data_IF_714798029113
#
_entry.id   IF_714798029113
#
_cell.length_a   1.000
_cell.length_b   1.000
_cell.length_c   1.000
_cell.angle_alpha   90.00
_cell.angle_beta   90.00
_cell.angle_gamma   90.00
#
_symmetry.space_group_name_H-M   'P 1'
#
loop_
_entity.id
_entity.type
_entity.pdbx_description
1 polymer ?
#
# COMPACT_ATOMS: atom_id res chain seq x y z
N UNK A 1 22.40 -13.28 -38.26
CA UNK A 1 21.30 -14.06 -37.23
C UNK A 1 22.09 -14.40 -36.00
N UNK A 2 23.84 -15.19 -36.07
CA UNK A 2 24.56 -15.35 -35.10
C UNK A 2 24.43 -13.94 -33.53
N UNK A 3 24.90 -13.02 -34.50
CA UNK A 3 25.63 -12.30 -33.57
C UNK A 3 24.06 -11.86 -32.70
N UNK A 4 22.51 -11.03 -33.18
CA UNK A 4 21.73 -10.97 -32.76
C UNK A 4 21.06 -11.64 -31.45
N UNK A 5 21.09 -13.10 -31.88
CA UNK A 5 21.05 -14.19 -30.56
C UNK A 5 21.65 -13.54 -29.67
N UNK A 6 22.81 -13.91 -29.59
CA UNK A 6 23.99 -13.41 -28.82
C UNK A 6 23.76 -12.19 -28.60
N UNK A 7 23.81 -11.11 -28.65
CA UNK A 7 22.87 -10.21 -28.14
C UNK A 7 21.96 -9.72 -27.35
N UNK A 8 20.81 -10.62 -27.54
CA UNK A 8 20.39 -10.83 -26.93
C UNK A 8 19.88 -11.82 -25.22
N UNK A 9 20.75 -12.69 -25.86
CA UNK A 9 21.34 -13.39 -24.30
C UNK A 9 22.12 -12.75 -23.76
N UNK A 10 23.13 -12.02 -24.09
CA UNK A 10 24.09 -10.89 -22.96
C UNK A 10 22.81 -10.07 -22.53
N UNK A 11 22.61 -9.80 -23.02
CA UNK A 11 21.17 -8.47 -22.83
C UNK A 11 20.38 -9.11 -21.49
N UNK A 12 19.75 -10.19 -21.70
CA UNK A 12 18.95 -11.28 -21.19
C UNK A 12 19.55 -11.77 -19.66
N UNK A 13 20.96 -11.90 -19.94
CA UNK A 13 21.92 -12.36 -18.76
C UNK A 13 22.26 -11.39 -17.83
N UNK A 14 22.44 -9.64 -18.17
CA UNK A 14 22.84 -8.47 -17.71
C UNK A 14 22.00 -8.31 -16.64
N UNK A 15 21.10 -8.18 -17.60
CA UNK A 15 19.85 -7.42 -16.82
C UNK A 15 18.92 -8.51 -15.66
N UNK A 16 18.91 -9.82 -16.02
CA UNK A 16 18.48 -10.56 -14.90
C UNK A 16 19.59 -10.63 -13.87
N UNK A 17 21.21 -10.29 -13.98
CA UNK A 17 21.71 -10.00 -12.81
C UNK A 17 21.77 -8.83 -11.95
N UNK A 18 21.20 -7.91 -12.92
CA UNK A 18 20.90 -6.66 -12.01
C UNK A 18 19.60 -6.72 -11.18
N UNK A 19 18.29 -7.31 -11.67
CA UNK A 19 17.27 -7.75 -11.17
C UNK A 19 17.35 -9.00 -10.15
N UNK A 20 18.06 -9.61 -9.77
CA UNK A 20 18.85 -10.59 -8.87
C UNK A 20 19.27 -9.37 -7.58
N UNK A 21 19.99 -8.76 -8.50
CA UNK A 21 20.80 -7.97 -7.23
C UNK A 21 19.93 -7.17 -6.22
N UNK A 22 18.63 -6.58 -7.20
CA UNK A 22 17.75 -5.67 -6.50
C UNK A 22 16.20 -6.66 -5.35
N UNK A 23 16.38 -8.24 -6.08
CA UNK A 23 15.23 -8.80 -5.60
C UNK A 23 16.48 -9.04 -4.07
N UNK A 24 17.93 -8.99 -3.87
CA UNK A 24 18.45 -8.98 -2.49
C UNK A 24 18.02 -7.62 -2.00
N UNK A 25 18.66 -6.79 -2.46
CA UNK A 25 18.33 -5.62 -1.45
C UNK A 25 16.78 -5.44 -1.21
N UNK A 26 15.66 -5.45 -1.71
CA UNK A 26 14.32 -5.83 -1.30
C UNK A 26 14.53 -6.97 -0.40
N UNK A 27 14.83 -8.04 -0.48
CA UNK A 27 15.20 -8.87 0.70
C UNK A 27 15.79 -8.43 1.46
N UNK A 28 16.35 -7.96 2.11
CA UNK A 28 17.26 -7.03 3.12
C UNK A 28 16.37 -5.97 3.73
N UNK A 29 15.71 -5.36 2.93
CA UNK A 29 14.72 -4.38 3.61
C UNK A 29 13.31 -4.55 4.61
N UNK A 30 13.07 -6.29 3.17
CA UNK A 30 12.08 -6.38 4.15
C UNK A 30 12.39 -7.55 5.26
N UNK A 31 13.49 -7.90 5.72
CA UNK A 31 14.08 -8.70 6.43
C UNK A 31 13.97 -7.36 7.78
N UNK A 32 14.78 -6.26 7.97
CA UNK A 32 14.64 -5.18 8.57
C UNK A 32 13.17 -4.84 8.96
N UNK A 33 12.49 -4.78 8.39
CA UNK A 33 10.66 -4.26 8.49
C UNK A 33 10.22 -5.71 9.27
N UNK A 34 10.73 -6.72 9.11
CA UNK A 34 10.07 -7.61 9.59
C UNK A 34 10.53 -7.64 11.09
N UNK A 35 11.98 -6.98 11.87
CA UNK A 35 12.89 -6.94 12.81
C UNK A 35 13.15 -8.20 12.86
N UNK A 36 13.51 -8.96 11.88
CA UNK A 36 14.38 -10.08 11.90
C UNK A 36 15.73 -9.96 11.51
N UNK A 37 16.41 -10.59 12.70
CA UNK A 37 18.05 -10.82 12.34
C UNK A 37 18.71 -11.94 11.58
N UNK A 38 17.94 -13.01 11.97
CA UNK A 38 18.33 -14.39 11.08
C UNK A 38 17.42 -14.27 9.72
N UNK A 39 17.91 -15.34 8.50
CA UNK A 39 18.04 -15.78 7.48
C UNK A 39 17.09 -16.92 8.04
N UNK A 40 15.83 -16.58 7.69
CA UNK A 40 14.83 -17.93 8.02
C UNK A 40 14.55 -18.34 6.40
N UNK A 41 13.50 -19.52 6.63
CA UNK A 41 12.92 -19.97 5.14
C UNK A 41 11.96 -19.05 4.63
N UNK A 42 11.42 -18.13 5.96
CA UNK A 42 10.12 -17.08 5.35
C UNK A 42 11.07 -16.39 4.50
N UNK A 43 12.32 -15.63 4.70
CA UNK A 43 13.47 -14.92 3.77
C UNK A 43 13.46 -15.40 2.31
N UNK A 44 13.98 -16.72 2.88
CA UNK A 44 14.25 -17.28 1.30
C UNK A 44 13.24 -17.77 0.22
N UNK A 45 11.99 -17.64 1.08
CA UNK A 45 10.66 -17.61 0.10
C UNK A 45 10.18 -16.10 -0.38
N UNK A 46 10.63 -15.55 0.35
CA UNK A 46 10.74 -14.15 -0.25
C UNK A 46 11.35 -13.36 -1.18
N UNK A 47 12.35 -14.68 -0.87
CA UNK A 47 13.99 -13.63 -2.40
C UNK A 47 13.32 -14.27 -3.64
N UNK A 48 12.57 -15.82 -3.55
CA UNK A 48 12.62 -16.50 -4.56
C UNK A 48 11.24 -15.38 -5.25
N UNK A 49 10.50 -14.86 -4.48
CA UNK A 49 9.14 -14.61 -4.83
C UNK A 49 9.62 -12.77 -5.28
N UNK A 50 10.12 -12.22 -4.73
CA UNK A 50 10.23 -10.88 -5.02
C UNK A 50 12.07 -11.01 -6.43
N UNK A 51 12.20 -11.91 -6.25
CA UNK A 51 13.60 -12.74 -7.68
C UNK A 51 12.11 -12.75 -8.73
N UNK A 52 11.15 -13.30 -8.71
CA UNK A 52 10.19 -14.18 -10.25
C UNK A 52 9.23 -12.47 -10.45
N UNK A 53 9.29 -11.66 -9.62
CA UNK A 53 8.83 -10.73 -10.38
C UNK A 53 9.81 -9.24 -10.77
N UNK A 54 11.03 -9.54 -10.33
CA UNK A 54 12.06 -8.75 -11.03
C UNK A 54 12.67 -9.14 -12.30
N UNK A 55 12.42 -10.91 -12.26
CA UNK A 55 12.89 -11.40 -13.61
C UNK A 55 12.05 -11.50 -14.42
N UNK A 56 10.55 -11.38 -13.93
CA UNK A 56 9.01 -11.63 -15.29
C UNK A 56 9.21 -10.06 -15.72
N UNK A 57 9.55 -9.09 -15.09
CA UNK A 57 9.77 -7.76 -15.39
C UNK A 57 10.99 -7.14 -17.19
N UNK A 58 12.30 -7.92 -16.49
CA UNK A 58 13.24 -8.29 -17.40
C UNK A 58 12.84 -8.61 -18.35
N UNK A 59 12.56 -10.55 -18.39
CA UNK A 59 11.58 -10.63 -19.93
C UNK A 59 10.51 -10.30 -20.42
N UNK A 60 9.72 -9.70 -20.04
CA UNK A 60 9.09 -8.87 -20.59
C UNK A 60 9.46 -7.82 -21.18
N UNK A 61 10.31 -6.90 -20.90
CA UNK A 61 11.44 -5.71 -21.41
C UNK A 61 12.07 -5.77 -22.34
N UNK A 62 13.29 -6.85 -22.15
CA UNK A 62 14.10 -7.03 -23.05
C UNK A 62 13.47 -8.12 -24.28
N UNK A 63 11.99 -8.99 -23.79
CA UNK A 63 11.31 -9.42 -25.35
C UNK A 63 10.48 -8.25 -26.01
N UNK A 64 10.30 -7.37 -25.63
CA UNK A 64 9.54 -6.32 -25.72
C UNK A 64 10.16 -5.13 -26.58
N UNK A 65 11.50 -5.16 -25.83
CA UNK A 65 12.47 -4.17 -26.44
C UNK A 65 12.95 -4.75 -28.09
N UNK A 66 13.07 -6.25 -27.78
CA UNK A 66 13.77 -7.24 -29.15
C UNK A 66 12.34 -7.16 -30.26
N UNK A 67 11.10 -7.20 -29.80
CA UNK A 67 10.09 -7.26 -30.74
C UNK A 67 10.36 -5.79 -31.19
N UNK A 68 10.29 -5.23 -30.85
CA UNK A 68 9.85 -3.83 -31.19
C UNK A 68 10.74 -3.21 -32.37
N UNK A 69 12.67 -3.52 -32.04
CA UNK A 69 13.40 -3.51 -32.72
C UNK A 69 13.59 -4.10 -34.26
N UNK A 70 12.99 -5.05 -34.08
CA UNK A 70 12.38 -6.47 -35.42
C UNK A 70 11.77 -6.29 -35.96
N UNK A 71 10.30 -5.00 -35.51
CA UNK A 71 9.25 -4.51 -35.86
C UNK A 71 10.20 -3.41 -36.79
N UNK A 72 11.13 -2.23 -36.01
CA UNK A 72 11.07 -1.07 -36.66
C UNK A 72 12.02 -1.16 -38.09
N UNK A 73 13.16 -2.52 -37.71
CA UNK A 73 14.00 -2.68 -38.83
C UNK A 73 13.10 -3.56 -39.90
N UNK A 74 12.20 -4.31 -39.55
CA UNK A 74 11.52 -4.58 -40.81
C UNK A 74 10.53 -3.72 -41.63
N UNK A 75 10.14 -2.76 -40.73
CA UNK A 75 9.45 -1.78 -41.61
C UNK A 75 10.46 -0.48 -42.50
N UNK A 76 11.15 -0.59 -42.08
CA UNK A 76 12.61 -0.10 -42.55
C UNK A 76 13.16 -0.50 -43.84
N UNK A 77 13.14 -2.01 -44.10
CA UNK A 77 14.11 -2.04 -44.76
C UNK A 77 13.62 -2.03 -46.23
N UNK A 78 14.41 -1.79 -47.22
CA UNK A 78 14.21 -1.91 -48.91
C UNK A 78 14.27 -2.73 -49.45
N UNK A 79 15.11 -3.62 -48.81
CA UNK A 79 15.47 -5.25 -49.55
C UNK A 79 15.15 -5.77 -48.12
N UNK A 80 14.52 -6.99 -48.52
CA UNK A 80 14.59 -8.66 -47.72
C UNK A 80 15.84 -9.16 -47.45
N UNK A 81 16.11 -8.50 -45.69
CA UNK A 81 17.05 -9.08 -45.39
C UNK A 81 16.55 -9.47 -43.60
N UNK A 82 15.32 -8.94 -43.18
CA UNK A 82 14.85 -9.86 -42.17
C UNK A 82 13.87 -10.51 -42.32
N UNK A 83 14.17 -11.41 -42.15
CA UNK A 83 13.07 -12.71 -41.81
C UNK A 83 12.97 -13.17 -40.14
N UNK A 84 11.51 -13.52 -39.99
CA UNK A 84 11.60 -13.95 -38.74
C UNK A 84 12.32 -15.76 -38.75
N UNK A 85 13.03 -16.04 -37.59
CA UNK A 85 13.41 -17.15 -37.71
C UNK A 85 12.65 -18.19 -36.75
N UNK A 86 11.95 -19.02 -36.86
CA UNK A 86 11.40 -20.17 -36.81
C UNK A 86 11.86 -20.40 -34.66
N UNK A 87 13.43 -20.38 -34.90
CA UNK A 87 14.05 -20.58 -33.78
C UNK A 87 13.96 -19.08 -32.81
N UNK A 88 14.46 -18.10 -33.21
CA UNK A 88 13.94 -16.64 -32.37
C UNK A 88 12.37 -16.12 -31.87
N UNK A 89 11.51 -17.12 -32.67
CA UNK A 89 9.72 -17.13 -32.50
C UNK A 89 9.75 -17.89 -31.28
N UNK A 90 10.73 -19.24 -31.53
CA UNK A 90 10.72 -19.71 -30.10
C UNK A 90 11.17 -19.57 -29.08
N UNK A 91 12.15 -18.58 -28.91
CA UNK A 91 12.91 -17.99 -27.54
C UNK A 91 12.23 -17.04 -27.15
N UNK A 92 11.37 -16.10 -28.55
CA UNK A 92 10.54 -15.08 -27.62
C UNK A 92 9.11 -15.58 -26.72
N UNK A 93 8.50 -16.45 -27.67
CA UNK A 93 7.69 -17.52 -26.86
C UNK A 93 7.72 -18.21 -25.78
N UNK A 94 8.77 -18.62 -25.00
CA UNK A 94 9.27 -18.63 -23.97
C UNK A 94 9.63 -18.52 -23.24
N UNK A 95 10.36 -17.12 -23.55
CA UNK A 95 10.69 -16.39 -22.18
C UNK A 95 9.16 -15.29 -21.82
N UNK A 96 8.20 -14.98 -22.89
CA UNK A 96 7.19 -14.71 -22.70
C UNK A 96 6.07 -15.51 -21.58
N UNK A 97 6.22 -16.71 -22.33
CA UNK A 97 5.41 -17.80 -21.22
C UNK A 97 6.21 -17.72 -19.91
N UNK A 98 7.26 -17.93 -20.01
CA UNK A 98 8.06 -18.07 -18.52
C UNK A 98 7.73 -17.04 -17.77
N UNK A 99 7.98 -15.34 -18.25
CA UNK A 99 7.31 -14.20 -17.99
C UNK A 99 6.24 -14.37 -17.36
N UNK A 100 4.81 -14.46 -17.93
CA UNK A 100 3.54 -14.72 -17.34
C UNK A 100 3.50 -15.52 -16.26
N UNK A 101 4.79 -16.81 -16.21
CA UNK A 101 4.62 -17.67 -14.85
C UNK A 101 4.69 -17.14 -13.73
N UNK A 102 6.17 -16.41 -14.24
CA UNK A 102 6.76 -15.61 -13.06
C UNK A 102 5.57 -14.49 -11.92
N UNK A 103 5.08 -13.85 -13.37
CA UNK A 103 4.46 -12.24 -13.11
C UNK A 103 3.08 -12.90 -12.42
N UNK A 104 2.83 -14.28 -12.67
CA UNK A 104 1.34 -14.33 -12.12
C UNK A 104 1.70 -14.93 -10.34
N UNK A 105 3.19 -15.51 -10.13
CA UNK A 105 3.54 -15.73 -8.51
C UNK A 105 3.38 -14.54 -7.79
N UNK A 106 4.27 -13.22 -8.76
CA UNK A 106 4.58 -12.54 -8.48
C UNK A 106 2.94 -11.84 -7.70
N UNK A 107 1.90 -11.88 -8.44
CA UNK A 107 0.98 -10.95 -8.57
C UNK A 107 0.14 -11.63 -7.43
N UNK A 108 -0.16 -13.12 -7.36
CA UNK A 108 -0.69 -13.96 -5.81
C UNK A 108 0.09 -13.58 -4.78
N UNK A 109 1.86 -13.41 -4.32
CA UNK A 109 2.53 -12.86 -3.52
C UNK A 109 1.43 -11.16 -2.78
N UNK A 110 1.46 -10.62 -4.13
CA UNK A 110 1.16 -9.44 -3.86
C UNK A 110 -0.47 -9.44 -3.14
N UNK A 111 -1.30 -9.93 -3.61
CA UNK A 111 -2.72 -10.18 -3.08
C UNK A 111 -2.67 -10.85 -2.07
N UNK A 112 -1.42 -12.03 -1.22
CA UNK A 112 -1.64 -12.26 -0.43
C UNK A 112 -0.99 -11.38 0.59
N UNK A 113 0.08 -10.59 0.63
CA UNK A 113 0.17 -9.32 0.64
C UNK A 113 -0.49 -8.16 1.88
N UNK A 114 -1.43 -7.69 0.78
CA UNK A 114 -2.58 -6.70 0.85
C UNK A 114 -3.72 -7.25 1.73
N UNK A 115 -3.71 -8.90 1.31
CA UNK A 115 -4.65 -9.38 2.35
C UNK A 115 -4.67 -9.42 3.83
N UNK A 116 -3.22 -9.61 3.91
CA UNK A 116 -3.16 -9.80 5.66
C UNK A 116 -1.99 -8.24 6.16
N UNK A 117 -2.37 -7.23 5.34
CA UNK A 117 -1.98 -5.81 6.35
C UNK A 117 -2.99 -6.14 7.20
N UNK A 118 -2.25 -5.20 8.78
CA UNK A 118 -3.19 -4.84 9.96
C UNK A 118 -3.16 -3.64 9.98
N UNK A 119 -4.68 -3.46 10.20
CA UNK A 119 -4.99 -2.38 9.79
C UNK A 119 -5.62 -1.71 11.52
N UNK A 120 -5.26 -0.56 12.04
CA UNK A 120 -5.81 -0.07 13.43
C UNK A 120 -6.27 1.35 13.39
N UNK A 121 -7.19 1.29 13.82
CA UNK A 121 -7.74 2.59 13.98
C UNK A 121 -7.83 3.35 15.43
N UNK A 122 -7.43 4.48 15.45
CA UNK A 122 -7.21 4.83 17.04
C UNK A 122 -8.25 6.20 16.96
N UNK A 123 -9.40 6.31 17.70
CA UNK A 123 -9.95 7.26 18.09
C UNK A 123 -9.50 7.96 18.98
N UNK A 124 -9.48 9.35 18.93
CA UNK A 124 -9.21 10.62 19.79
C UNK A 124 -10.15 11.30 20.57
N UNK A 125 -11.39 10.45 20.31
CA UNK A 125 -12.61 11.14 21.11
C UNK A 125 -12.56 10.69 22.76
N UNK A 126 -12.43 10.82 23.58
CA UNK A 126 -12.41 10.62 24.99
C UNK A 126 -13.53 10.35 25.41
N UNK A 127 -13.75 9.38 26.41
CA UNK A 127 -14.89 9.22 27.31
C UNK A 127 -15.00 10.05 28.02
N UNK A 128 -16.15 10.61 28.53
CA UNK A 128 -16.26 11.78 29.48
C UNK A 128 -15.60 11.89 31.22
N UNK A 129 -15.30 10.13 31.70
CA UNK A 129 -15.07 9.98 32.77
C UNK A 129 -13.43 9.58 33.08
N UNK A 130 -12.40 9.63 32.02
CA UNK A 130 -11.38 9.30 32.17
C UNK A 130 -10.24 9.84 32.73
N UNK A 131 -10.22 11.37 32.47
CA UNK A 131 -9.77 12.83 33.38
C UNK A 131 -10.65 13.88 34.25
N UNK A 132 -10.45 13.80 35.61
CA UNK A 132 -10.29 14.31 36.08
C UNK A 132 -11.67 15.74 36.45
N UNK A 133 -12.64 15.48 37.41
CA UNK A 133 -13.87 16.38 37.60
C UNK A 133 -13.09 17.56 37.89
N UNK A 134 -12.13 18.83 37.39
CA UNK A 134 -12.29 20.16 37.80
C UNK A 134 -12.59 21.05 36.41
N UNK A 135 -13.75 21.42 36.19
CA UNK A 135 -14.45 22.08 35.86
C UNK A 135 -15.61 22.86 36.75
N UNK A 136 -15.38 23.88 37.62
CA UNK A 136 -17.05 23.88 38.54
C UNK A 136 -17.81 24.32 37.28
N UNK A 137 -18.55 23.40 36.27
CA UNK A 137 -19.82 23.92 35.83
C UNK A 137 -20.96 24.31 36.76
N UNK A 138 -21.89 25.67 37.11
CA UNK A 138 -22.42 25.93 37.97
C UNK A 138 -23.84 24.87 37.43
N UNK A 139 -24.23 23.85 38.48
CA UNK A 139 -25.37 23.32 38.93
C UNK A 139 -26.41 23.85 38.79
N UNK A 140 -27.14 23.46 37.19
CA UNK A 140 -28.47 24.03 37.92
C UNK A 140 -29.35 22.61 37.06
N UNK A 141 -29.94 21.97 37.63
CA UNK A 141 -30.78 20.54 37.51
C UNK A 141 -30.99 20.65 36.18
N UNK A 142 -30.80 19.27 35.46
CA UNK A 142 -31.93 18.08 35.44
C UNK A 142 -31.46 16.51 35.04
N UNK A 143 -32.00 15.68 36.01
CA UNK A 143 -31.60 14.09 36.08
C UNK A 143 -32.59 13.94 35.10
N UNK A 144 -31.79 14.15 33.98
CA UNK A 144 -32.54 12.93 32.88
C UNK A 144 -31.20 12.50 32.15
N UNK A 145 -31.42 10.87 31.87
CA UNK A 145 -30.41 10.55 31.34
C UNK A 145 -28.89 10.13 31.64
N UNK A 146 -28.81 9.70 32.65
CA UNK A 146 -27.46 8.68 33.03
C UNK A 146 -27.65 7.21 32.20
N UNK A 147 -27.67 7.91 30.76
CA UNK A 147 -27.08 7.09 29.83
C UNK A 147 -25.98 7.27 28.99
N UNK A 148 -24.42 7.20 29.75
CA UNK A 148 -23.92 7.50 29.74
C UNK A 148 -23.44 8.03 28.07
N UNK A 149 -22.78 8.93 27.49
CA UNK A 149 -22.59 8.94 25.85
C UNK A 149 -21.50 8.68 25.86
N UNK A 150 -22.04 7.10 25.29
CA UNK A 150 -20.86 6.07 24.28
C UNK A 150 -20.17 6.99 23.16
N UNK A 151 -18.98 7.32 23.30
CA UNK A 151 -18.15 7.48 22.28
C UNK A 151 -18.75 6.98 20.73
N UNK A 152 -19.12 7.90 20.04
CA UNK A 152 -20.04 7.56 18.60
C UNK A 152 -19.04 6.15 17.90
N UNK A 153 -19.09 5.00 17.24
CA UNK A 153 -18.14 4.24 17.01
C UNK A 153 -18.91 4.84 15.24
N UNK A 154 -19.60 5.78 15.08
CA UNK A 154 -19.60 5.75 13.42
C UNK A 154 -18.43 6.91 12.68
N UNK A 155 -17.85 7.43 13.78
CA UNK A 155 -16.38 8.11 13.25
C UNK A 155 -15.28 6.90 12.41
N UNK A 156 -14.84 5.76 13.34
CA UNK A 156 -14.05 4.98 12.63
C UNK A 156 -14.86 4.15 11.73
N UNK A 157 -16.30 3.93 11.80
CA UNK A 157 -17.17 2.75 10.44
C UNK A 157 -17.14 3.65 9.40
N UNK A 158 -16.88 5.59 9.21
CA UNK A 158 -16.73 6.06 8.49
C UNK A 158 -15.59 6.03 7.58
N UNK A 159 -14.67 6.08 8.42
CA UNK A 159 -13.12 6.33 8.29
C UNK A 159 -12.85 4.93 7.51
N UNK A 160 -13.55 3.76 7.95
CA UNK A 160 -13.32 2.47 7.65
C UNK A 160 -13.67 2.06 5.89
N UNK A 161 -15.08 3.04 6.28
CA UNK A 161 -15.75 2.81 4.66
C UNK A 161 -14.74 3.34 3.48
N UNK A 162 -14.24 4.72 3.84
CA UNK A 162 -14.17 5.70 2.75
C UNK A 162 -12.49 5.09 2.60
N UNK A 163 -11.75 4.28 3.64
CA UNK A 163 -10.75 3.16 3.04
C UNK A 163 -11.05 2.04 2.34
N UNK A 164 -11.81 1.68 2.37
CA UNK A 164 -12.74 0.29 1.38
C UNK A 164 -12.93 1.46 0.22
N UNK A 165 -13.21 1.97 0.09
CA UNK A 165 -13.96 2.92 -1.08
C UNK A 165 -12.26 3.45 -1.92
N UNK A 166 -11.33 3.83 -1.45
CA UNK A 166 -10.45 4.03 -2.05
C UNK A 166 -9.40 2.63 -2.18
N UNK A 167 -9.32 1.57 -1.46
CA UNK A 167 -9.15 0.09 -1.87
C UNK A 167 -10.15 -0.35 -3.43
N UNK A 168 -11.60 0.05 -3.84
CA UNK A 168 -12.11 -0.04 -4.64
C UNK A 168 -12.28 0.60 -5.94
N UNK A 169 -11.72 1.76 -5.58
CA UNK A 169 -11.73 2.98 -6.46
C UNK A 169 -10.68 2.81 -7.71
N UNK A 170 -9.95 1.69 -7.31
CA UNK A 170 -8.96 1.21 -8.66
C UNK A 170 -9.72 0.88 -9.62
N UNK A 171 -11.17 0.50 -9.64
CA UNK A 171 -11.74 0.50 -11.23
C UNK A 171 -11.96 1.13 -11.88
N UNK A 172 -11.21 2.92 -11.62
CA UNK A 172 -10.80 3.51 -12.41
C UNK A 172 -10.18 3.80 -13.65
N UNK A 173 -9.05 2.34 -13.75
CA UNK A 173 -8.06 1.97 -14.05
C UNK A 173 -8.06 2.60 -15.66
N UNK A 174 -9.23 2.27 -16.13
CA UNK A 174 -9.86 2.85 -18.03
C UNK A 174 -10.33 3.90 -18.05
N UNK A 175 -10.57 4.98 -17.02
CA UNK A 175 -11.62 5.60 -17.44
C UNK A 175 -11.40 7.34 -17.22
N UNK A 176 -10.58 7.60 -15.98
CA UNK A 176 -9.82 8.50 -15.61
C UNK A 176 -8.32 8.38 -15.24
N UNK A 177 -7.35 8.40 -16.33
CA UNK A 177 -6.11 9.10 -16.30
C UNK A 177 -5.02 10.51 -15.81
N UNK A 178 -5.81 10.67 -15.01
CA UNK A 178 -5.73 11.89 -14.08
C UNK A 178 -4.86 11.89 -12.67
N UNK A 179 -3.78 11.69 -13.04
CA UNK A 179 -2.17 12.03 -11.70
C UNK A 179 -2.96 12.95 -10.91
N UNK A 180 -3.48 13.88 -11.53
CA UNK A 180 -3.63 15.00 -10.03
C UNK A 180 -4.69 14.06 -8.96
N UNK A 181 -5.92 13.94 -9.82
CA UNK A 181 -7.23 13.56 -9.33
C UNK A 181 -6.96 12.76 -8.15
N UNK A 182 -6.12 11.44 -7.78
CA UNK A 182 -5.74 10.71 -7.23
C UNK A 182 -5.20 10.82 -6.14
N UNK A 183 -4.07 11.68 -6.38
CA UNK A 183 -3.66 12.83 -5.10
C UNK A 183 -4.65 13.62 -4.44
N UNK A 184 -5.58 13.78 -5.03
CA UNK A 184 -6.89 14.76 -4.28
C UNK A 184 -7.39 13.73 -3.41
N UNK A 185 -8.25 12.67 -3.92
CA UNK A 185 -8.61 11.51 -3.20
C UNK A 185 -7.62 11.03 -1.66
N UNK A 186 -6.76 11.17 -1.85
CA UNK A 186 -5.97 10.59 -0.85
C UNK A 186 -5.96 11.84 0.25
N UNK A 187 -5.92 13.27 -0.22
CA UNK A 187 -5.45 14.80 0.42
C UNK A 187 -6.60 14.27 1.30
N UNK A 188 -8.07 13.81 0.64
CA UNK A 188 -9.41 14.25 0.84
C UNK A 188 -9.44 12.80 2.12
N UNK A 189 -9.01 11.63 1.92
CA UNK A 189 -9.11 11.18 3.23
C UNK A 189 -7.99 11.15 4.14
N UNK A 190 -6.86 11.92 3.78
CA UNK A 190 -5.96 12.61 5.57
C UNK A 190 -7.16 13.34 5.90
N UNK A 191 -7.50 14.56 5.37
CA UNK A 191 -8.48 15.67 6.05
C UNK A 191 -9.82 14.86 6.60
N UNK A 192 -10.22 13.87 6.22
CA UNK A 192 -11.48 13.14 6.92
C UNK A 192 -10.54 11.87 8.18
N UNK A 193 -9.92 11.57 7.59
CA UNK A 193 -8.90 11.60 9.36
C UNK A 193 -9.13 12.33 10.28
N UNK A 194 -8.66 13.26 10.20
CA UNK A 194 -8.69 14.44 11.12
C UNK A 194 -9.76 15.36 11.55
N UNK A 195 -11.17 15.58 10.49
CA UNK A 195 -12.20 16.03 10.59
C UNK A 195 -12.74 14.56 11.40
N UNK A 196 -12.42 13.54 11.56
CA UNK A 196 -13.16 12.44 11.98
C UNK A 196 -12.73 12.06 13.30
N UNK A 197 -11.44 12.66 13.73
CA UNK A 197 -10.77 12.85 15.06
C UNK A 197 -10.33 11.22 15.06
N UNK A 198 -9.87 10.75 14.29
CA UNK A 198 -9.44 9.30 14.28
C UNK A 198 -7.96 8.88 13.12
N UNK A 199 -7.12 8.54 14.38
CA UNK A 199 -6.02 8.17 13.63
C UNK A 199 -5.80 6.71 12.56
N UNK A 200 -5.10 6.34 11.71
CA UNK A 200 -4.81 5.14 11.37
C UNK A 200 -3.52 4.42 11.42
N UNK A 201 -3.30 3.45 11.75
CA UNK A 201 -2.06 2.44 11.60
C UNK A 201 -2.56 1.60 10.58
N UNK A 202 -1.57 1.22 9.32
CA UNK A 202 -1.40 0.69 8.31
C UNK A 202 -0.03 0.14 8.33
N UNK A 203 -0.17 -1.21 8.91
CA UNK A 203 1.23 -2.23 9.14
C UNK A 203 1.07 -3.34 8.07
N UNK A 204 1.52 -3.19 6.36
CA UNK A 204 2.10 -3.94 6.36
C UNK A 204 2.99 -5.19 6.33
N UNK A 205 3.73 -4.95 6.98
CA UNK A 205 4.91 -5.75 7.73
C UNK A 205 4.93 -5.93 9.42
N UNK A 206 5.19 -6.56 9.77
CA UNK A 206 5.44 -6.35 11.35
C UNK A 206 5.43 -5.57 12.28
N UNK A 207 6.71 -5.23 11.46
CA UNK A 207 7.59 -3.88 12.46
C UNK A 207 7.72 -2.66 11.88
N UNK A 208 6.69 -2.54 10.53
CA UNK A 208 6.98 -1.28 9.31
C UNK A 208 5.21 -1.35 8.86
N UNK A 209 4.74 0.12 8.89
CA UNK A 209 3.98 0.26 7.84
C UNK A 209 3.68 2.52 7.61
N UNK A 210 2.51 2.18 7.76
CA UNK A 210 2.12 4.00 7.64
C UNK A 210 1.24 4.40 9.09
N UNK A 211 1.14 5.48 9.66
CA UNK A 211 0.62 6.27 9.98
C UNK A 211 -0.01 7.45 9.80
N UNK A 212 -1.31 7.47 9.35
CA UNK A 212 -2.04 9.03 9.44
C UNK A 212 -2.16 9.30 10.81
N UNK A 213 -2.31 10.48 11.04
CA UNK A 213 -2.51 11.50 12.18
C UNK A 213 -3.76 11.58 12.15
N UNK A 214 -4.81 11.67 12.34
CA UNK A 214 -6.09 11.94 12.14
C UNK A 214 -6.50 13.11 13.26
N UNK A 215 -5.91 13.54 13.98
CA UNK A 215 -6.40 14.41 15.39
C UNK A 215 -6.77 15.80 14.84
N UNK A 216 -7.97 16.00 15.49
CA UNK A 216 -8.40 17.33 14.99
C UNK A 216 -7.68 18.09 15.48
N UNK A 217 -7.75 19.26 14.93
CA UNK A 217 -7.14 21.07 15.46
C UNK A 217 -8.13 21.10 17.08
N UNK A 218 -9.07 20.59 16.98
CA UNK A 218 -10.28 21.45 18.19
C UNK A 218 -10.41 20.33 18.90
N UNK A 219 -9.35 19.06 18.65
CA UNK A 219 -9.67 17.97 19.67
C UNK A 219 -10.93 17.14 20.00
N UNK A 220 -11.75 17.63 19.26
CA UNK A 220 -13.61 16.86 19.21
C UNK A 220 -13.91 17.03 17.77
N UNK A 221 -14.82 16.01 17.11
CA UNK A 221 -15.26 16.20 15.88
C UNK A 221 -16.56 16.82 15.80
N UNK A 222 -17.41 15.35 17.23
CA UNK A 222 -19.13 15.60 17.56
C UNK A 222 -19.27 16.68 18.21
N UNK A 223 -18.98 17.96 17.05
CA UNK A 223 -19.93 19.30 17.80
C UNK A 223 -21.02 19.54 16.77
N UNK A 224 -21.79 20.94 17.59
CA UNK A 224 -22.82 21.55 17.11
C UNK A 224 -22.46 22.73 16.09
N UNK A 225 -23.42 22.66 15.32
CA UNK A 225 -23.18 23.31 13.96
C UNK A 225 -22.63 24.73 14.14
N UNK A 226 -23.26 25.42 15.63
CA UNK A 226 -22.85 26.96 15.87
C UNK A 226 -21.03 26.80 16.13
N UNK A 227 -20.86 25.46 16.88
CA UNK A 227 -19.44 25.41 17.17
C UNK A 227 -18.57 25.11 16.46
N UNK A 228 -19.18 24.24 15.36
CA UNK A 228 -18.38 24.10 14.09
C UNK A 228 -17.86 25.07 13.28
N UNK A 229 -19.01 26.35 13.05
CA UNK A 229 -18.36 27.55 12.60
C UNK A 229 -17.59 28.06 13.01
N UNK A 230 -18.04 27.97 14.33
CA UNK A 230 -16.78 29.14 15.47
C UNK A 230 -15.48 28.41 15.24
N UNK A 231 -15.79 27.17 15.06
CA UNK A 231 -14.18 26.36 14.39
C UNK A 231 -13.57 26.49 13.17
N UNK A 232 -14.39 26.70 12.07
CA UNK A 232 -14.00 26.86 10.68
C UNK A 232 -13.15 28.63 10.49
N UNK A 233 -14.10 29.48 11.47
CA UNK A 233 -13.32 30.64 11.41
C UNK A 233 -12.52 31.08 12.16
N UNK A 234 -12.19 30.19 13.31
CA UNK A 234 -10.79 30.00 14.02
C UNK A 234 -9.54 29.25 13.21
N UNK A 235 -9.84 28.28 12.28
CA UNK A 235 -8.96 27.71 11.48
C UNK A 235 -8.63 28.70 10.21
N UNK A 236 -9.83 29.70 9.65
CA UNK A 236 -9.69 30.60 8.90
C UNK A 236 -8.73 31.39 9.41
N UNK A 237 -8.32 31.63 10.27
CA UNK A 237 -8.19 32.87 11.22
C UNK A 237 -6.39 32.33 11.59
N UNK A 238 -6.14 31.30 11.41
CA UNK A 238 -4.66 30.62 11.43
C UNK A 238 -4.90 30.72 13.14
N UNK A 239 -6.14 30.79 14.04
CA UNK A 239 -6.02 30.74 15.44
C UNK A 239 -5.98 29.45 16.12
N UNK A 240 -5.49 28.22 15.43
CA UNK A 240 -5.85 26.77 15.92
C UNK A 240 -4.46 26.21 16.12
N UNK A 241 -4.59 25.06 16.36
CA UNK A 241 -3.43 24.18 16.45
C UNK A 241 -3.39 23.27 15.17
N UNK A 242 -2.01 23.48 14.81
CA UNK A 242 -1.81 22.97 13.89
C UNK A 242 -2.10 21.20 13.78
N UNK A 243 -2.46 20.86 12.66
CA UNK A 243 -3.06 19.58 12.38
C UNK A 243 -1.72 18.13 12.19
N UNK A 244 -0.85 18.70 12.67
CA UNK A 244 0.74 17.46 12.21
C UNK A 244 0.90 16.99 13.81
N UNK A 245 2.02 15.61 13.65
CA UNK A 245 2.32 15.24 14.66
C UNK A 245 3.27 15.72 15.97
N UNK A 246 4.01 17.06 15.04
CA UNK A 246 4.96 17.86 15.62
C UNK A 246 4.53 19.08 16.31
N UNK A 247 4.25 20.09 17.46
CA UNK A 247 4.00 21.50 17.47
C UNK A 247 4.18 22.27 16.43
N UNK A 248 3.78 22.59 15.97
CA UNK A 248 3.57 23.88 14.10
C UNK A 248 3.84 22.99 13.07
N UNK A 249 3.55 21.61 12.85
CA UNK A 249 3.68 21.36 11.90
C UNK A 249 2.29 20.42 11.33
N UNK A 250 2.17 20.80 10.23
CA UNK A 250 0.90 20.57 9.18
C UNK A 250 1.20 18.80 9.08
N UNK A 251 2.12 18.40 9.07
CA UNK A 251 1.87 17.00 8.29
C UNK A 251 1.84 15.76 8.99
N UNK A 252 1.02 15.01 8.51
CA UNK A 252 -0.07 14.26 8.88
C UNK A 252 0.17 12.63 8.31
N UNK A 253 0.96 12.26 7.31
CA UNK A 253 1.28 11.25 6.69
C UNK A 253 3.11 10.74 7.27
N UNK A 254 3.19 9.59 8.11
CA UNK A 254 4.17 9.27 8.24
C UNK A 254 4.46 7.75 7.76
N UNK A 255 5.74 7.65 7.55
CA UNK A 255 6.46 5.93 6.98
C UNK A 255 6.61 5.57 8.62
N UNK A 256 6.55 4.63 9.10
CA UNK A 256 6.94 4.05 10.34
C UNK A 256 7.37 2.68 10.62
N UNK A 257 8.00 2.90 11.46
CA UNK A 257 8.81 1.80 12.17
C UNK A 257 8.58 1.81 13.99
N UNK A 258 8.15 0.70 13.70
CA UNK A 258 7.55 -0.25 15.45
C UNK A 258 8.73 -0.57 15.99
N UNK A 259 8.76 -0.45 17.14
CA UNK A 259 10.00 -0.98 18.07
C UNK A 259 9.16 -2.93 18.41
N UNK A 260 10.40 -3.52 18.46
CA UNK A 260 9.72 -5.14 18.30
C UNK A 260 9.04 -5.18 19.45
N UNK A 261 9.36 -5.29 20.64
CA UNK A 261 8.48 -4.65 21.94
C UNK A 261 7.14 -4.39 21.60
N UNK A 262 6.87 -3.31 21.45
CA UNK A 262 5.14 -3.04 20.92
C UNK A 262 4.72 -4.00 20.18
N UNK A 263 5.36 -4.38 18.94
CA UNK A 263 4.99 -5.02 18.13
C UNK A 263 4.04 -6.46 19.00
N UNK A 264 5.14 -6.97 19.53
CA UNK A 264 5.14 -7.67 20.24
C UNK A 264 3.88 -7.87 21.17
N UNK A 265 4.10 -6.87 22.35
CA UNK A 265 2.60 -6.40 23.55
C UNK A 265 1.42 -6.43 21.83
N UNK A 266 1.61 -5.71 21.30
CA UNK A 266 0.08 -5.92 20.20
C UNK A 266 -0.64 -6.67 19.89
N UNK A 267 0.55 -7.98 19.19
CA UNK A 267 0.35 -9.08 18.76
C UNK A 267 -0.54 -10.19 20.30
N UNK A 268 -0.28 -9.94 21.48
CA UNK A 268 -0.50 -10.44 22.41
C UNK A 268 -2.07 -9.84 22.88
N UNK A 269 -1.96 -8.49 22.65
CA UNK A 269 -3.67 -7.77 22.76
C UNK A 269 -4.52 -8.28 21.58
N UNK A 270 -4.24 -8.93 20.80
CA UNK A 270 -4.93 -9.24 19.71
C UNK A 270 -4.91 -10.69 19.74
N UNK A 271 -4.31 -11.28 20.11
CA UNK A 271 -4.42 -13.28 19.75
C UNK A 271 -4.21 -14.31 21.01
N UNK A 272 -3.83 -13.35 22.49
CA UNK A 272 -3.85 -14.61 23.40
C UNK A 272 -4.69 -13.74 24.49
N UNK A 273 -4.12 -12.92 25.74
CA UNK A 273 -5.02 -12.35 26.53
C UNK A 273 -4.62 -10.61 26.68
N UNK A 274 -6.21 -10.25 26.69
CA UNK A 274 -6.73 -8.84 26.91
C UNK A 274 -5.83 -8.55 28.29
N UNK A 275 -4.93 -8.78 28.64
CA UNK A 275 -4.09 -7.69 29.72
C UNK A 275 -3.39 -7.17 29.13
N UNK A 276 -3.24 -5.65 29.78
CA UNK A 276 -3.16 -4.71 29.24
C UNK A 276 -1.21 -4.64 29.59
N UNK A 277 -0.33 -4.68 28.61
CA UNK A 277 1.11 -5.03 28.91
C UNK A 277 1.46 -3.93 29.12
N UNK A 278 2.44 -3.64 30.35
CA UNK A 278 3.32 -2.98 31.00
C UNK A 278 4.06 -1.90 29.35
N UNK A 279 3.06 -1.40 28.98
CA UNK A 279 3.90 -0.88 27.91
C UNK A 279 5.26 0.42 28.48
N UNK A 280 6.18 0.64 28.67
CA UNK A 280 6.86 1.85 28.86
C UNK A 280 6.71 2.97 28.13
N UNK A 281 6.79 4.06 28.07
CA UNK A 281 7.07 5.16 27.37
C UNK A 281 7.93 4.64 26.30
N UNK A 282 7.91 4.36 24.94
CA UNK A 282 9.04 4.04 23.58
C UNK A 282 9.15 5.46 23.07
N UNK A 283 10.49 5.56 23.36
CA UNK A 283 11.21 6.76 22.61
C UNK A 283 10.76 6.95 21.15
N UNK A 284 10.43 7.67 20.12
CA UNK A 284 10.38 8.07 19.26
C UNK A 284 10.99 9.16 18.24
N UNK A 285 11.43 9.02 17.15
CA UNK A 285 12.42 9.91 16.59
C UNK A 285 11.46 10.69 15.09
N UNK A 286 11.37 11.73 14.86
CA UNK A 286 10.89 11.72 13.59
C UNK A 286 12.13 12.42 12.87
N UNK A 287 12.41 12.11 11.30
CA UNK A 287 13.06 12.29 10.47
C UNK A 287 12.88 12.35 9.06
N UNK A 288 13.68 12.41 8.39
CA UNK A 288 13.22 12.74 6.56
C UNK A 288 14.31 11.69 5.91
N UNK A 289 13.68 10.56 5.13
CA UNK A 289 14.25 9.94 3.94
C UNK A 289 14.77 11.10 3.32
N UNK A 290 16.22 11.01 2.46
CA UNK A 290 16.84 11.38 1.29
C UNK A 290 16.34 10.89 0.48
N UNK A 291 16.57 11.47 -0.88
CA UNK A 291 16.07 10.65 -2.41
C UNK A 291 16.69 9.68 -2.34
N UNK A 292 17.83 9.39 -2.34
CA UNK A 292 18.50 8.35 -2.23
C UNK A 292 17.76 7.31 -1.78
N UNK A 293 17.63 7.41 -0.73
CA UNK A 293 17.32 6.35 0.61
C UNK A 293 15.46 5.73 0.35
N UNK A 294 14.81 7.47 -0.66
CA UNK A 294 13.65 6.83 -1.14
C UNK A 294 13.69 5.80 -2.60
N UNK A 295 14.63 6.25 -3.11
CA UNK A 295 14.76 5.67 -4.65
C UNK A 295 14.79 3.87 -3.89
N UNK A 296 16.16 3.51 -3.34
CA UNK A 296 16.58 2.17 -3.10
C UNK A 296 15.50 2.08 -2.17
N UNK A 297 14.63 2.61 -1.59
CA UNK A 297 13.21 1.70 -0.37
C UNK A 297 13.98 1.34 0.69
N UNK A 298 15.21 2.41 1.02
CA UNK A 298 16.22 1.88 2.38
C UNK A 298 15.50 2.63 3.52
N UNK A 299 15.82 1.61 4.55
CA UNK A 299 14.94 2.24 5.81
C UNK A 299 16.58 2.41 7.09
N UNK A 300 16.43 3.37 7.18
CA UNK A 300 17.64 4.13 8.17
C UNK A 300 17.74 3.67 9.16
N UNK A 301 17.35 2.62 9.78
CA UNK A 301 17.00 1.84 10.77
C UNK A 301 18.22 1.48 11.76
N UNK A 302 18.93 2.41 12.95
CA UNK A 302 19.86 2.29 13.44
C UNK A 302 19.79 1.09 15.10
N UNK A 303 18.71 1.68 15.56
CA UNK A 303 18.18 0.58 16.41
C UNK A 303 16.91 0.23 16.80
N UNK A 304 16.55 -0.97 17.08
CA UNK A 304 15.30 -1.60 16.66
C UNK A 304 14.13 -1.37 18.12
N UNK A 305 14.78 -0.65 18.98
CA UNK A 305 13.94 -0.52 20.07
C UNK A 305 13.46 1.24 19.94
N UNK A 306 13.73 1.71 18.88
CA UNK A 306 13.13 3.14 19.59
C UNK A 306 12.00 3.23 18.18
N UNK A 307 11.01 3.87 18.00
CA UNK A 307 10.22 4.16 17.08
C UNK A 307 10.87 4.96 16.10
N UNK A 308 10.67 4.78 14.64
CA UNK A 308 10.70 6.15 13.88
C UNK A 308 9.55 6.03 12.92
N UNK A 309 9.99 7.85 12.71
CA UNK A 309 8.58 8.42 11.96
C UNK A 309 9.10 9.14 11.13
N UNK A 310 9.21 8.68 9.68
CA UNK A 310 9.42 8.84 8.50
C UNK A 310 8.48 10.30 7.55
N UNK A 311 8.70 11.28 7.32
CA UNK A 311 7.85 12.14 6.91
C UNK A 311 7.25 11.58 5.85
N UNK A 312 6.31 11.68 5.27
CA UNK A 312 6.19 11.66 3.84
C UNK A 312 5.50 12.35 3.31
N UNK A 313 6.47 13.13 2.43
CA UNK A 313 5.97 13.95 1.29
C UNK A 313 5.11 13.70 -0.06
N UNK A 314 5.62 11.98 -0.33
CA UNK A 314 4.97 11.58 -1.51
C UNK A 314 3.79 10.65 -1.84
N UNK A 315 3.23 10.82 -0.81
CA UNK A 315 1.98 9.48 -0.52
C UNK A 315 1.99 8.13 -0.56
N UNK A 316 3.88 7.55 -0.02
CA UNK A 316 4.15 6.48 -0.09
C UNK A 316 3.22 5.26 0.52
N UNK A 317 2.42 5.60 1.03
CA UNK A 317 1.06 4.35 1.36
C UNK A 317 0.41 3.73 0.46
N UNK A 318 0.54 4.92 -1.08
CA UNK A 318 0.37 4.51 -2.14
C UNK A 318 0.57 2.67 -2.75
N UNK A 319 1.24 2.39 -2.07
CA UNK A 319 2.30 0.94 -2.25
C UNK A 319 1.48 -0.26 -1.39
N UNK A 320 0.25 0.48 -0.64
CA UNK A 320 -0.36 -0.85 0.05
C UNK A 320 -1.74 -0.54 -0.38
N UNK A 321 -1.90 0.15 -1.36
CA UNK A 321 -3.18 0.19 -1.44
C UNK A 321 -2.87 -0.42 -3.27
N UNK A 322 -3.94 -1.05 -4.03
CA UNK A 322 -4.04 -1.64 -4.77
C UNK A 322 -3.95 -0.97 -6.54
N UNK A 323 -4.03 0.78 -5.88
CA UNK A 323 -3.80 2.00 -6.98
C UNK A 323 -2.10 2.14 -7.00
N UNK A 324 -1.54 1.64 -5.68
CA UNK A 324 0.02 1.94 -6.17
C UNK A 324 0.92 0.79 -6.78
N UNK A 325 0.23 -0.54 -7.42
CA UNK A 325 0.52 -0.98 -8.04
C UNK A 325 0.04 -1.30 -9.70
N UNK A 326 -0.63 -0.27 -10.11
CA UNK A 326 -1.18 -0.29 -11.28
C UNK A 326 -0.16 -0.92 -12.38
N UNK A 327 1.42 -0.83 -12.45
CA UNK A 327 2.41 -0.87 -13.44
C UNK A 327 2.62 -2.68 -13.48
N UNK A 328 2.44 -3.12 -12.10
CA UNK A 328 2.09 -4.73 -11.84
C UNK A 328 0.70 -5.16 -12.93
N UNK A 329 -0.04 -4.62 -12.93
CA UNK A 329 -1.29 -5.30 -13.22
C UNK A 329 -1.36 -5.15 -14.83
N UNK A 330 -0.77 -3.77 -15.23
CA UNK A 330 -0.70 -3.36 -16.82
C UNK A 330 0.16 -4.56 -17.17
N UNK A 331 1.15 -4.65 -16.97
CA UNK A 331 2.22 -5.89 -17.21
C UNK A 331 1.80 -7.62 -17.12
N UNK A 332 0.92 -7.83 -16.08
CA UNK A 332 0.11 -9.16 -15.97
C UNK A 332 -1.32 -8.61 -17.04
N UNK A 333 -1.77 -7.88 -17.38
CA UNK A 333 -2.88 -7.82 -18.54
C UNK A 333 -1.93 -8.18 -19.82
N UNK A 334 -0.92 -7.72 -20.00
CA UNK A 334 -0.35 -7.71 -21.78
C UNK A 334 0.32 -8.94 -21.66
N UNK A 335 0.98 -9.76 -20.59
CA UNK A 335 1.36 -10.91 -20.75
C UNK A 335 0.37 -11.60 -20.78
N UNK A 336 -1.02 -11.90 -20.16
CA UNK A 336 -2.21 -12.59 -20.10
C UNK A 336 -2.17 -12.59 -22.03
N UNK A 337 -2.90 -11.50 -21.74
CA UNK A 337 -3.13 -11.16 -23.56
C UNK A 337 -2.01 -11.42 -24.54
N UNK A 338 -1.02 -11.49 -24.21
CA UNK A 338 0.37 -12.13 -25.50
C UNK A 338 0.06 -13.94 -25.26
N UNK A 339 -0.10 -14.32 -23.96
CA UNK A 339 -0.23 -15.62 -23.69
C UNK A 339 -1.15 -16.28 -25.05
N UNK A 340 -2.50 -15.48 -24.11
CA UNK A 340 -3.61 -16.56 -24.84
C UNK A 340 -3.79 -15.82 -26.49
N UNK A 341 -3.20 -14.79 -26.88
CA UNK A 341 -3.39 -14.52 -28.26
C UNK A 341 -2.54 -16.02 -29.35
N UNK A 342 -1.48 -16.39 -28.58
CA UNK A 342 -0.50 -17.04 -28.96
C UNK A 342 -0.98 -18.91 -28.69
N UNK A 343 -2.17 -18.68 -28.07
CA UNK A 343 -2.43 -20.16 -27.63
C UNK A 343 -3.75 -20.36 -28.36
N UNK A 344 -4.55 -18.88 -28.64
CA UNK A 344 -5.96 -19.19 -29.29
C UNK A 344 -5.80 -19.02 -30.97
N UNK A 345 -4.80 -18.02 -31.67
CA UNK A 345 -4.54 -17.32 -32.54
C UNK A 345 -6.34 -16.12 -32.98
N UNK A 346 -6.58 -16.21 -32.07
CA UNK A 346 -7.54 -14.75 -32.03
C UNK A 346 -7.77 -13.81 -30.68
N UNK A 347 -7.59 -12.52 -31.71
CA UNK A 347 -7.61 -11.49 -31.01
C UNK A 347 -8.98 -11.17 -30.01
N UNK A 348 -10.07 -11.80 -30.27
CA UNK A 348 -11.52 -11.36 -29.98
C UNK A 348 -11.24 -12.40 -28.55
N UNK A 349 -11.06 -13.48 -28.73
CA UNK A 349 -10.88 -14.47 -27.29
C UNK A 349 -9.64 -13.99 -26.44
N UNK A 350 -8.80 -13.32 -26.92
CA UNK A 350 -7.68 -12.98 -26.09
C UNK A 350 -7.87 -11.94 -25.30
N UNK A 351 -8.75 -10.57 -25.75
CA UNK A 351 -9.09 -9.45 -25.39
C UNK A 351 -10.30 -10.08 -24.33
N UNK A 352 -11.38 -10.82 -24.22
CA UNK A 352 -12.35 -11.60 -23.79
C UNK A 352 -11.87 -12.19 -22.66
N UNK A 353 -10.78 -13.14 -22.56
CA UNK A 353 -10.28 -14.28 -21.78
C UNK A 353 -9.38 -13.08 -20.75
N UNK A 354 -8.73 -12.59 -21.33
CA UNK A 354 -7.49 -11.19 -20.12
C UNK A 354 -8.77 -10.62 -19.23
N UNK A 355 -9.63 -10.02 -19.86
CA UNK A 355 -10.70 -8.85 -19.23
C UNK A 355 -11.26 -10.38 -18.16
N UNK A 356 -12.25 -11.40 -18.18
CA UNK A 356 -12.64 -12.22 -17.50
C UNK A 356 -11.40 -12.57 -16.13
N UNK A 357 -10.42 -12.89 -16.87
CA UNK A 357 -9.27 -12.63 -15.62
C UNK A 357 -8.82 -11.65 -14.73
N UNK A 358 -9.01 -10.23 -15.54
CA UNK A 358 -8.66 -8.98 -14.26
C UNK A 358 -9.89 -9.23 -13.47
N UNK A 359 -11.28 -8.97 -14.03
CA UNK A 359 -12.22 -9.01 -12.89
C UNK A 359 -12.15 -10.04 -12.31
N UNK A 360 -12.05 -11.30 -12.32
CA UNK A 360 -11.69 -12.64 -11.20
C UNK A 360 -10.86 -11.99 -10.56
N UNK A 361 -9.52 -11.79 -10.81
CA UNK A 361 -8.82 -11.10 -9.48
C UNK A 361 -9.03 -10.22 -8.62
N UNK A 362 -9.54 -9.03 -9.44
CA UNK A 362 -10.42 -7.43 -9.20
C UNK A 362 -11.28 -8.44 -7.82
N UNK A 363 -12.94 -9.15 -8.12
CA UNK A 363 -13.33 -9.76 -7.17
C UNK A 363 -12.93 -10.51 -6.21
N UNK A 364 -11.51 -11.23 -6.49
CA UNK A 364 -11.39 -11.77 -5.50
C UNK A 364 -11.02 -11.52 -4.33
N UNK A 365 -10.28 -10.36 -4.87
CA UNK A 365 -8.99 -9.54 -3.99
C UNK A 365 -10.02 -8.42 -3.05
N UNK A 366 -10.78 -7.67 -3.71
CA UNK A 366 -12.50 -7.44 -3.00
C UNK A 366 -13.02 -7.93 -1.77
N UNK A 367 -13.23 -9.57 -2.22
CA UNK A 367 -14.04 -10.37 -1.14
C UNK A 367 -13.19 -10.74 0.38
N UNK A 368 -12.00 -10.84 -0.58
CA UNK A 368 -10.78 -11.18 1.53
C UNK A 368 -10.13 -10.27 1.39
N UNK A 369 -9.98 -8.77 0.92
CA UNK A 369 -9.81 -7.13 1.70
C UNK A 369 -11.03 -6.97 2.62
N UNK A 370 -12.53 -6.75 2.19
CA UNK A 370 -13.25 -6.69 3.05
C UNK A 370 -13.39 -7.19 4.20
N UNK A 371 -13.59 -8.78 4.09
CA UNK A 371 -12.79 -9.56 5.30
C UNK A 371 -11.85 -9.04 6.30
N UNK A 372 -10.95 -9.06 5.77
CA UNK A 372 -9.90 -8.63 6.49
C UNK A 372 -9.75 -7.45 7.06
N UNK A 373 -10.37 -6.09 5.96
CA UNK A 373 -10.57 -5.24 7.19
C UNK A 373 -11.40 -5.22 8.03
N UNK A 374 -12.68 -5.87 7.97
CA UNK A 374 -13.87 -5.97 9.08
C UNK A 374 -13.29 -6.61 9.83
N UNK A 375 -12.36 -7.65 10.43
CA UNK A 375 -11.42 -8.34 11.41
C UNK A 375 -10.16 -7.54 12.02
N UNK A 376 -9.77 -6.83 11.13
CA UNK A 376 -8.43 -5.70 11.83
C UNK A 376 -8.69 -4.56 12.20
N UNK A 377 -9.91 -3.92 11.77
CA UNK A 377 -10.31 -2.89 11.96
C UNK A 377 -11.39 -2.88 13.06
N UNK A 378 -12.12 -3.62 13.32
CA UNK A 378 -12.75 -4.02 14.47
C UNK A 378 -14.44 -3.50 13.98
N UNK A 379 -14.64 -3.38 13.06
CA UNK A 379 -15.91 -2.97 12.26
C UNK A 379 -16.19 -3.66 12.08
N UNK A 380 -17.24 -4.72 11.83
CA UNK A 380 -18.39 -5.25 11.88
C UNK A 380 -18.44 -5.31 9.93
N UNK A 381 -18.41 -6.27 9.33
CA UNK A 381 -18.45 -6.45 7.96
C UNK A 381 -20.00 -5.35 7.21
N UNK A 382 -20.99 -6.15 7.89
CA UNK A 382 -22.50 -5.33 7.70
C UNK A 382 -21.96 -3.43 7.62
N UNK A 383 -21.14 -3.02 7.99
CA UNK A 383 -21.10 -1.64 8.01
C UNK A 383 -20.30 -1.14 6.55
N UNK A 384 -19.64 -2.12 6.30
CA UNK A 384 -18.27 -1.88 4.98
C UNK A 384 -19.50 -1.88 3.80
N UNK A 385 -19.37 -0.76 3.35
CA UNK A 385 -19.88 -0.96 1.97
C UNK A 385 -18.90 -1.53 0.48
#
# INVERSE_FOLDING_TARGET
MSRTKRDLSIAVGVMSALALTWAIIQTGNWNRRQGKLSLDCSTITRFVTYASGSLANVFFLTMLGYSLWQFIVYKAQTKVFLVPDDAADFYIKAFIGSAFVLKFIDLVQLIVSQCTVDIFLVDWERKPNEEGATSPRHETSNARSATGDRVSAWRRIMVANEWAELQRSSNGYIRDSGVAFVRDRILNFVDLCSLANVSMFILPYRCYGYYIHGRSAHGSADVGLNDMRYNMAMEESDLCGHRGLEPGSDEQTFEIFLPVELRTAYDRLLYTTPRKPNLHNFDYVIDTKNIFQRIIDYDPIERFDVGYFFIDKSHIFDKVLFYGQEMLLVVYEVLTFSVVDMLSRDFITSAIVTYVMTALIVAIRQGVAKKNLSIKSTVDSRFLI
#
